data_IF_013721982569
#
_entry.id   IF_013721982569
#
_cell.length_a   1.000
_cell.length_b   1.000
_cell.length_c   1.000
_cell.angle_alpha   90.00
_cell.angle_beta   90.00
_cell.angle_gamma   90.00
#
_symmetry.space_group_name_H-M   'P 1'
#
loop_
_entity.id
_entity.type
_entity.pdbx_description
1 polymer ?
#
# COMPACT_ATOMS: atom_id res chain seq x y z
N UNK A 1 -2.17 -14.55 -12.67
CA UNK A 1 -1.32 -13.11 -12.98
C UNK A 1 -1.97 -12.57 -11.30
N UNK A 2 -1.07 -12.03 -10.40
CA UNK A 2 -1.06 -11.18 -9.39
C UNK A 2 -1.21 -9.81 -9.43
N UNK A 3 -2.76 -9.63 -8.72
CA UNK A 3 -3.10 -8.33 -9.49
C UNK A 3 -2.45 -7.57 -8.36
N UNK A 4 -1.69 -6.02 -9.19
CA UNK A 4 -0.82 -5.20 -8.02
C UNK A 4 -1.99 -4.55 -7.29
N UNK A 5 -1.69 -4.17 -5.97
CA UNK A 5 -2.77 -3.75 -5.30
C UNK A 5 -2.44 -2.04 -4.60
N UNK A 6 -2.61 -0.89 -5.29
CA UNK A 6 -2.53 0.32 -4.49
C UNK A 6 -3.27 0.63 -3.20
N UNK A 7 -2.70 1.46 -1.88
CA UNK A 7 -3.10 2.00 -1.13
C UNK A 7 -3.07 3.07 -0.76
N UNK A 8 -3.64 4.29 -0.62
CA UNK A 8 -3.25 5.67 0.39
C UNK A 8 -3.68 5.59 1.26
N UNK A 9 -3.46 5.94 2.13
CA UNK A 9 -3.61 6.68 3.27
C UNK A 9 -3.93 5.16 4.34
N UNK A 10 -2.96 5.31 5.04
CA UNK A 10 -2.36 4.46 5.95
C UNK A 10 -2.61 4.86 7.49
N UNK A 11 -4.21 5.52 7.89
CA UNK A 11 -4.76 5.80 9.21
C UNK A 11 -5.01 4.39 10.35
N UNK A 12 -5.51 4.59 10.60
CA UNK A 12 -6.30 3.39 11.81
C UNK A 12 -7.01 2.73 11.11
N UNK A 13 -7.71 2.71 9.96
CA UNK A 13 -8.50 1.63 9.27
C UNK A 13 -7.38 1.07 8.33
N UNK A 14 -6.94 2.57 7.51
CA UNK A 14 -5.89 1.84 6.83
C UNK A 14 -4.92 0.43 6.79
N UNK A 15 -3.86 1.02 7.24
CA UNK A 15 -2.69 0.27 8.40
C UNK A 15 -3.20 -1.38 8.59
N UNK A 16 -4.30 -1.78 9.13
CA UNK A 16 -4.74 -3.04 9.12
C UNK A 16 -5.14 -3.63 8.12
N UNK A 17 -5.86 -2.91 7.48
CA UNK A 17 -6.46 -3.89 5.82
C UNK A 17 -5.51 -3.88 4.79
N UNK A 18 -4.60 -2.92 4.76
CA UNK A 18 -2.78 -3.36 3.99
C UNK A 18 -2.21 -3.94 4.53
N UNK A 19 -1.88 -4.45 6.27
CA UNK A 19 -1.25 -5.91 6.53
C UNK A 19 -2.63 -7.34 6.10
N UNK A 20 -3.55 -6.93 6.49
CA UNK A 20 -4.49 -8.39 5.52
C UNK A 20 -3.85 -8.45 4.43
N UNK A 21 -3.86 -7.82 3.24
CA UNK A 21 -3.66 -7.79 1.88
C UNK A 21 -2.05 -8.24 1.49
N UNK A 22 -1.00 -7.56 2.29
CA UNK A 22 0.04 -8.33 2.55
C UNK A 22 -0.07 -9.85 2.82
N UNK A 23 -0.53 -9.93 4.00
CA UNK A 23 -0.68 -11.46 4.19
C UNK A 23 -1.48 -12.66 3.42
N UNK A 24 -2.57 -11.78 2.73
CA UNK A 24 -2.97 -12.47 1.95
C UNK A 24 -2.42 -12.71 0.23
N UNK A 25 -0.94 -12.60 0.15
CA UNK A 25 -0.21 -12.43 -0.64
C UNK A 25 -0.23 -11.76 -1.95
N UNK A 26 -1.09 -10.44 -1.93
CA UNK A 26 -1.39 -9.38 -2.91
C UNK A 26 0.02 -8.57 -2.69
N UNK A 27 0.95 -8.48 -3.76
CA UNK A 27 1.84 -7.14 -4.37
C UNK A 27 1.08 -6.00 -4.05
N UNK A 28 1.59 -5.12 -2.64
CA UNK A 28 0.98 -3.79 -2.86
C UNK A 28 1.90 -2.87 -2.45
N UNK A 29 1.73 -1.75 -2.93
CA UNK A 29 2.30 -0.36 -3.36
C UNK A 29 1.64 0.31 -2.11
N UNK A 30 2.08 1.33 -1.40
CA UNK A 30 1.39 2.12 -0.23
C UNK A 30 2.13 3.38 -0.06
N UNK A 31 0.82 4.59 0.11
CA UNK A 31 1.49 5.92 0.14
C UNK A 31 0.70 6.19 1.67
N UNK A 32 1.53 6.91 2.31
CA UNK A 32 0.60 7.84 3.51
C UNK A 32 1.28 9.38 3.37
N UNK A 33 0.73 10.11 4.22
CA UNK A 33 1.36 11.63 4.59
C UNK A 33 2.89 11.84 5.36
N UNK A 34 2.45 10.53 6.21
CA UNK A 34 3.24 10.41 7.51
C UNK A 34 4.30 8.93 7.04
N UNK A 35 5.56 9.11 6.89
CA UNK A 35 6.66 8.33 6.09
C UNK A 35 6.62 7.32 7.59
N UNK A 36 6.47 7.50 8.65
CA UNK A 36 6.59 6.46 9.30
C UNK A 36 5.69 5.21 9.58
N UNK A 37 4.46 5.50 9.18
CA UNK A 37 3.42 4.92 8.80
C UNK A 37 3.64 3.94 7.50
N UNK A 38 4.04 4.48 6.31
CA UNK A 38 4.80 3.53 5.30
C UNK A 38 5.76 2.91 5.45
N UNK A 39 7.29 2.86 6.25
CA UNK A 39 7.96 2.76 6.70
C UNK A 39 7.64 0.97 7.55
N UNK A 40 6.46 1.23 8.35
CA UNK A 40 6.14 -0.14 8.58
C UNK A 40 5.75 -1.02 7.83
N UNK A 41 4.83 -0.85 6.88
CA UNK A 41 3.93 -1.70 5.63
C UNK A 41 5.38 -1.83 4.96
N UNK A 42 6.49 -1.14 5.32
CA UNK A 42 7.86 -1.91 3.92
C UNK A 42 8.57 -3.04 4.72
N UNK A 43 8.19 -2.65 6.14
CA UNK A 43 8.98 -3.99 6.89
C UNK A 43 8.59 -5.44 6.68
N UNK A 44 7.16 -5.02 6.91
CA UNK A 44 6.37 -6.50 6.62
C UNK A 44 6.07 -7.18 4.88
N UNK A 45 6.63 -6.30 3.88
CA UNK A 45 6.72 -6.38 2.67
C UNK A 45 5.86 -5.80 1.65
N UNK A 46 5.35 -4.61 2.08
CA UNK A 46 4.94 -3.33 1.19
C UNK A 46 6.15 -3.14 0.39
N UNK A 47 5.73 -2.20 -0.84
CA UNK A 47 6.51 -1.22 -1.76
C UNK A 47 5.88 -0.20 -1.36
N UNK A 48 7.07 0.95 -0.91
CA UNK A 48 6.44 2.66 -1.24
C UNK A 48 6.21 3.38 -2.39
N UNK A 49 5.35 4.10 -2.33
CA UNK A 49 5.09 4.94 -3.51
C UNK A 49 5.28 6.36 -3.36
N UNK A 50 6.03 7.11 -4.31
CA UNK A 50 6.40 8.45 -3.69
C UNK A 50 5.51 8.90 -4.29
N UNK A 51 4.49 8.99 -5.21
CA UNK A 51 3.44 9.99 -5.86
C UNK A 51 2.09 8.75 -5.98
N UNK A 52 0.49 9.62 -5.50
CA UNK A 52 -0.83 9.31 -5.89
C UNK A 52 -0.51 8.80 -7.23
N UNK A 53 0.03 9.72 -8.30
CA UNK A 53 -0.04 9.51 -9.41
C UNK A 53 0.71 8.49 -9.99
N UNK A 54 1.89 7.99 -9.36
CA UNK A 54 2.82 6.93 -9.88
C UNK A 54 1.73 5.63 -9.77
N UNK A 55 1.52 5.64 -8.17
CA UNK A 55 1.17 4.41 -7.57
C UNK A 55 0.05 3.97 -8.60
N UNK A 56 -1.35 4.96 -9.14
CA UNK A 56 -2.29 4.55 -9.45
C UNK A 56 -2.07 4.37 -10.77
N UNK A 57 -0.89 4.53 -11.39
CA UNK A 57 -0.40 3.83 -13.07
C UNK A 57 0.25 2.50 -12.94
N UNK A 58 0.37 2.21 -11.67
CA UNK A 58 1.95 0.87 -11.36
C UNK A 58 0.55 0.00 -10.39
N UNK A 59 -0.44 0.29 -10.38
CA UNK A 59 -1.65 -0.85 -9.72
C UNK A 59 -2.95 -1.59 -10.84
N UNK A 60 -3.33 -2.26 -10.52
CA UNK A 60 -4.25 -2.68 -11.19
C UNK A 60 -5.93 -2.22 -10.18
N UNK A 61 -5.39 -2.10 -9.21
CA UNK A 61 -6.78 -1.64 -8.20
C UNK A 61 -5.83 -0.64 -7.01
N UNK A 62 -6.70 0.14 -7.05
CA UNK A 62 -6.43 1.66 -6.30
C UNK A 62 -7.59 1.81 -4.70
N UNK A 63 -6.82 1.90 -3.52
CA UNK A 63 -7.65 1.91 -2.72
C UNK A 63 -7.15 3.45 -1.80
N UNK A 64 -7.88 3.84 -1.53
CA UNK A 64 -7.71 5.42 -0.74
C UNK A 64 -8.56 5.68 0.29
#
# INVERSE_FOLDING_TARGET
MSNTIGFIGLGIMGRPMAQNLLRAGFPLVVHNRHQEVTDELIAVGATSGTRPREIAASCDVLIT
#
